data_IF_255851694581
#
_entry.id   IF_255851694581
#
_cell.length_a   1.000
_cell.length_b   1.000
_cell.length_c   1.000
_cell.angle_alpha   90.00
_cell.angle_beta   90.00
_cell.angle_gamma   90.00
#
_symmetry.space_group_name_H-M   'P 1'
#
loop_
_entity.id
_entity.type
_entity.pdbx_description
1 polymer ?
#
# COMPACT_ATOMS: atom_id res chain seq x y z
N UNK A 1 -23.78 -38.46 22.65
CA UNK A 1 -23.06 -39.73 21.53
C UNK A 1 -23.45 -39.47 20.15
N UNK A 2 -22.59 -39.81 19.59
CA UNK A 2 -23.00 -39.18 18.03
C UNK A 2 -23.81 -40.21 17.19
N UNK A 3 -25.20 -40.31 16.86
CA UNK A 3 -25.71 -41.01 16.14
C UNK A 3 -24.59 -42.15 14.85
N UNK A 4 -24.78 -42.84 14.71
CA UNK A 4 -23.49 -43.39 13.79
C UNK A 4 -24.44 -44.89 12.98
N UNK A 5 -23.90 -45.07 11.38
CA UNK A 5 -24.62 -46.30 11.14
C UNK A 5 -23.11 -46.81 11.11
N UNK A 6 -22.83 -48.42 11.24
CA UNK A 6 -21.87 -49.23 10.56
C UNK A 6 -22.45 -50.34 9.64
N UNK A 7 -21.93 -50.67 8.43
CA UNK A 7 -22.45 -51.32 7.73
C UNK A 7 -21.53 -52.22 7.13
N UNK A 8 -21.62 -53.69 7.26
CA UNK A 8 -20.62 -54.70 6.90
C UNK A 8 -21.04 -55.77 5.74
N UNK A 9 -20.60 -55.10 4.51
CA UNK A 9 -20.64 -55.67 3.55
C UNK A 9 -20.20 -57.27 2.91
N UNK A 10 -19.40 -57.42 3.51
CA UNK A 10 -18.20 -58.31 3.67
C UNK A 10 -17.06 -58.54 4.60
N UNK A 11 -16.52 -59.22 5.23
CA UNK A 11 -15.35 -59.17 6.08
C UNK A 11 -14.09 -58.23 5.60
N UNK A 12 -14.06 -57.97 4.34
CA UNK A 12 -13.13 -56.97 3.92
C UNK A 12 -13.21 -55.52 3.12
N UNK A 13 -14.47 -55.05 3.89
CA UNK A 13 -15.07 -53.43 3.04
C UNK A 13 -16.27 -53.23 4.54
N UNK A 14 -15.86 -52.33 5.15
CA UNK A 14 -16.63 -51.91 6.19
C UNK A 14 -17.37 -50.25 5.52
N UNK A 15 -18.93 -50.07 5.47
CA UNK A 15 -18.94 -48.51 5.54
C UNK A 15 -19.51 -48.27 6.56
N UNK A 16 -19.28 -46.73 6.47
CA UNK A 16 -19.44 -46.23 7.60
C UNK A 16 -20.58 -44.85 7.37
N UNK A 17 -21.72 -44.21 8.09
CA UNK A 17 -21.97 -43.00 8.20
C UNK A 17 -22.48 -42.23 9.75
N UNK A 18 -21.81 -40.69 9.52
CA UNK A 18 -21.59 -40.37 11.11
C UNK A 18 -22.64 -38.74 10.55
N UNK A 19 -24.15 -38.97 10.16
CA UNK A 19 -24.73 -37.61 9.81
C UNK A 19 -24.68 -36.55 10.49
N UNK A 20 -24.67 -36.74 11.66
CA UNK A 20 -24.37 -35.37 12.60
C UNK A 20 -23.10 -34.41 12.55
N UNK A 21 -22.07 -35.45 11.31
CA UNK A 21 -20.77 -34.58 11.36
C UNK A 21 -20.65 -34.93 9.92
N UNK A 22 -21.37 -34.72 8.98
CA UNK A 22 -21.47 -35.06 7.83
C UNK A 22 -20.11 -36.08 7.31
N UNK A 23 -19.81 -37.17 8.03
CA UNK A 23 -18.63 -37.96 7.15
C UNK A 23 -19.41 -38.94 7.17
N UNK A 24 -18.82 -39.16 5.64
CA UNK A 24 -19.20 -41.03 5.07
C UNK A 24 -17.86 -41.61 4.82
N UNK A 25 -17.85 -42.81 5.09
CA UNK A 25 -16.54 -43.53 4.83
C UNK A 25 -16.44 -44.85 4.36
N UNK A 26 -15.89 -45.61 3.80
CA UNK A 26 -15.37 -46.59 3.41
C UNK A 26 -13.85 -47.18 3.90
N UNK A 27 -14.01 -48.08 4.88
CA UNK A 27 -12.46 -48.66 5.44
C UNK A 27 -12.14 -50.25 4.28
N UNK A 28 -11.08 -49.95 3.81
CA UNK A 28 -10.84 -51.10 2.97
C UNK A 28 -9.45 -51.04 2.65
N UNK A 29 -8.55 -51.69 1.72
CA UNK A 29 -7.03 -51.90 1.15
C UNK A 29 -7.10 -50.10 0.94
N UNK A 30 -7.74 -49.07 0.45
CA UNK A 30 -7.82 -47.81 0.27
C UNK A 30 -8.74 -47.22 0.43
N UNK A 31 -9.11 -46.94 1.71
CA UNK A 31 -9.95 -46.22 2.45
C UNK A 31 -10.29 -45.00 2.03
N UNK A 32 -11.59 -44.25 2.20
CA UNK A 32 -12.10 -43.22 1.73
C UNK A 32 -12.92 -42.72 2.34
N UNK A 33 -12.98 -41.22 2.71
CA UNK A 33 -13.38 -40.33 3.32
C UNK A 33 -13.94 -39.50 2.86
N UNK A 34 -14.91 -38.67 3.06
CA UNK A 34 -15.87 -37.43 2.32
C UNK A 34 -16.42 -37.11 3.39
N UNK A 35 -16.12 -35.74 3.82
CA UNK A 35 -16.82 -34.51 4.34
C UNK A 35 -17.43 -33.80 3.86
N UNK A 36 -19.00 -33.95 3.70
CA UNK A 36 -19.23 -32.75 2.91
C UNK A 36 -20.10 -31.46 3.40
N UNK A 37 -19.25 -31.20 4.88
CA UNK A 37 -19.67 -29.71 5.17
C UNK A 37 -18.98 -29.86 6.33
N UNK A 38 -17.52 -29.07 5.91
CA UNK A 38 -16.54 -28.90 7.21
C UNK A 38 -17.05 -28.11 8.87
N UNK A 39 -18.34 -27.45 8.35
CA UNK A 39 -18.83 -26.39 9.24
C UNK A 39 -19.53 -27.81 10.65
N UNK A 40 -19.63 -28.54 10.48
CA UNK A 40 -19.73 -29.87 11.07
C UNK A 40 -18.76 -30.32 12.07
N UNK A 41 -17.91 -29.88 11.71
CA UNK A 41 -15.99 -30.60 12.40
C UNK A 41 -15.36 -29.29 13.07
N UNK A 42 -15.92 -27.53 12.89
CA UNK A 42 -15.46 -26.45 13.75
C UNK A 42 -15.57 -27.20 15.14
N UNK A 43 -16.48 -27.78 15.97
CA UNK A 43 -16.34 -28.19 17.46
C UNK A 43 -15.28 -28.97 17.69
N UNK A 44 -14.86 -30.05 16.75
CA UNK A 44 -13.74 -30.69 17.20
C UNK A 44 -12.16 -30.67 16.61
N UNK A 45 -12.12 -29.57 15.47
CA UNK A 45 -10.96 -29.54 15.12
C UNK A 45 -10.31 -27.66 15.34
N UNK A 46 -9.39 -27.92 15.95
CA UNK A 46 -8.85 -26.24 16.20
C UNK A 46 -8.07 -25.81 15.31
N UNK A 47 -7.93 -26.32 14.18
CA UNK A 47 -7.44 -26.45 12.86
C UNK A 47 -8.11 -25.46 11.65
N UNK A 48 -9.79 -25.99 11.69
CA UNK A 48 -10.31 -25.27 11.39
C UNK A 48 -10.96 -23.74 12.43
N UNK A 49 -10.63 -23.63 13.38
CA UNK A 49 -11.48 -22.86 13.95
C UNK A 49 -10.03 -21.96 14.04
N UNK A 50 -8.79 -22.18 13.86
CA UNK A 50 -7.61 -21.40 13.95
C UNK A 50 -7.43 -20.56 12.62
N UNK A 51 -8.06 -21.47 11.41
CA UNK A 51 -7.97 -20.88 10.27
C UNK A 51 -9.57 -20.47 9.80
N UNK A 52 -10.14 -20.24 10.65
CA UNK A 52 -11.53 -19.60 10.19
C UNK A 52 -12.41 -20.20 9.14
N UNK A 53 -12.15 -21.91 9.00
CA UNK A 53 -12.33 -22.55 7.65
C UNK A 53 -13.77 -22.73 8.38
N UNK A 54 -15.06 -22.30 7.98
CA UNK A 54 -16.47 -22.48 8.63
C UNK A 54 -17.44 -23.18 7.14
N UNK A 55 -16.80 -23.33 5.76
CA UNK A 55 -17.26 -23.72 5.24
C UNK A 55 -16.30 -24.28 3.88
N UNK A 56 -17.07 -25.58 3.73
CA UNK A 56 -15.84 -26.61 2.46
C UNK A 56 -16.34 -27.98 2.57
N UNK A 57 -16.05 -28.82 1.57
CA UNK A 57 -15.79 -29.83 1.33
C UNK A 57 -14.35 -30.77 1.39
N UNK A 58 -13.98 -31.96 1.94
CA UNK A 58 -13.25 -32.88 1.21
C UNK A 58 -13.14 -34.20 1.19
N UNK A 59 -12.94 -34.70 0.50
CA UNK A 59 -12.69 -36.13 -0.16
C UNK A 59 -11.32 -36.54 0.30
N UNK A 60 -10.45 -37.55 0.78
CA UNK A 60 -9.78 -37.95 0.92
C UNK A 60 -9.54 -39.54 1.12
N UNK A 61 -9.01 -40.19 0.61
CA UNK A 61 -8.29 -41.71 0.63
C UNK A 61 -6.85 -41.63 1.44
N UNK A 62 -6.62 -42.62 2.09
CA UNK A 62 -5.56 -43.60 2.67
C UNK A 62 -5.36 -44.98 2.67
N UNK A 63 -4.49 -45.41 2.36
CA UNK A 63 -3.63 -47.00 2.63
C UNK A 63 -3.36 -47.37 4.09
N UNK A 64 -2.87 -46.36 4.99
CA UNK A 64 -2.26 -46.58 6.37
C UNK A 64 -2.43 -45.80 6.82
N UNK A 65 -3.22 -44.90 7.19
CA UNK A 65 -3.99 -44.09 7.90
C UNK A 65 -2.83 -43.16 8.58
N UNK A 66 -1.62 -42.96 7.76
CA UNK A 66 -0.72 -41.89 8.18
C UNK A 66 -0.68 -40.66 6.81
N UNK A 67 -0.57 -41.14 5.81
CA UNK A 67 -0.86 -40.51 4.71
C UNK A 67 -1.91 -40.12 4.41
N UNK A 68 -2.61 -39.07 4.23
CA UNK A 68 -4.18 -38.90 3.14
C UNK A 68 -3.78 -37.89 1.93
N UNK A 69 -4.38 -38.27 0.56
CA UNK A 69 -4.61 -37.90 -0.23
C UNK A 69 -6.06 -37.55 -0.78
N UNK A 70 -6.46 -36.52 -1.36
CA UNK A 70 -7.38 -36.06 -2.18
C UNK A 70 -7.83 -35.18 -2.44
N UNK A 71 -9.20 -34.75 -2.46
CA UNK A 71 -9.31 -32.89 -2.74
C UNK A 71 -10.32 -32.23 -1.88
N UNK A 72 -9.95 -31.02 -1.66
CA UNK A 72 -10.41 -30.12 -0.89
C UNK A 72 -11.18 -28.89 -1.41
N UNK A 73 -12.39 -28.55 -1.57
CA UNK A 73 -13.77 -27.41 -2.04
C UNK A 73 -13.14 -26.72 -0.80
N UNK A 74 -12.77 -25.55 -0.95
CA UNK A 74 -12.92 -24.07 -0.10
C UNK A 74 -13.65 -23.40 -0.63
N UNK A 75 -14.33 -22.92 0.51
CA UNK A 75 -15.38 -21.51 -0.25
C UNK A 75 -14.78 -20.45 1.12
N UNK A 76 -14.82 -19.12 0.30
CA UNK A 76 -14.51 -17.89 0.40
C UNK A 76 -15.29 -16.69 0.70
N UNK A 77 -16.05 -16.82 2.14
CA UNK A 77 -16.96 -15.60 2.38
C UNK A 77 -16.44 -13.93 2.16
N UNK A 78 -14.56 -14.30 2.56
CA UNK A 78 -13.99 -12.81 2.80
C UNK A 78 -13.65 -12.44 1.54
N UNK A 79 -14.03 -12.66 0.34
CA UNK A 79 -13.74 -12.18 -0.70
C UNK A 79 -12.15 -11.33 -0.35
N UNK A 80 -10.91 -12.16 -0.12
CA UNK A 80 -10.08 -11.96 -0.28
C UNK A 80 -9.29 -12.10 -1.37
N UNK A 81 -9.46 -13.11 -1.94
CA UNK A 81 -8.62 -13.14 -3.17
C UNK A 81 -9.62 -12.64 -4.08
N UNK A 82 -8.90 -12.27 -5.57
CA UNK A 82 -9.77 -11.69 -7.01
C UNK A 82 -8.64 -12.46 -7.93
N UNK A 83 -9.56 -13.07 -9.23
CA UNK A 83 -8.87 -13.17 -10.38
C UNK A 83 -8.47 -11.84 -10.73
N UNK A 84 -7.36 -12.16 -12.38
CA UNK A 84 -7.16 -10.99 -13.20
C UNK A 84 -8.39 -9.94 -13.78
N UNK A 85 -9.65 -10.16 -13.24
CA UNK A 85 -10.76 -9.60 -13.68
C UNK A 85 -11.24 -9.00 -12.47
N UNK A 86 -10.77 -8.69 -11.47
CA UNK A 86 -11.11 -8.17 -10.25
C UNK A 86 -12.32 -8.82 -9.87
N UNK A 87 -12.87 -10.14 -10.15
CA UNK A 87 -13.42 -11.24 -9.73
C UNK A 87 -13.62 -11.53 -8.33
N UNK A 88 -14.21 -11.58 -7.32
CA UNK A 88 -13.85 -12.19 -6.35
C UNK A 88 -13.88 -13.97 -6.63
N UNK A 89 -13.05 -14.54 -5.67
CA UNK A 89 -13.10 -16.24 -5.99
C UNK A 89 -13.35 -16.64 -4.88
N UNK A 90 -15.03 -16.88 -5.35
CA UNK A 90 -15.90 -17.18 -4.18
C UNK A 90 -15.35 -18.79 -3.63
N UNK A 91 -15.03 -19.74 -4.30
CA UNK A 91 -14.77 -21.15 -4.66
C UNK A 91 -13.45 -21.69 -4.91
N UNK A 92 -12.44 -22.32 -4.05
CA UNK A 92 -11.21 -23.06 -4.53
C UNK A 92 -11.16 -24.52 -4.39
N UNK A 93 -11.01 -25.44 -5.49
CA UNK A 93 -10.80 -26.95 -5.42
C UNK A 93 -9.02 -26.95 -5.55
N UNK A 94 -9.36 -27.75 -4.64
CA UNK A 94 -7.43 -27.75 -3.97
C UNK A 94 -7.24 -29.44 -3.93
N UNK A 95 -6.28 -29.78 -4.35
CA UNK A 95 -5.43 -31.07 -3.96
C UNK A 95 -4.85 -30.53 -2.59
N UNK A 96 -5.27 -32.07 -1.68
CA UNK A 96 -5.21 -31.89 -0.69
C UNK A 96 -3.90 -33.16 -0.43
N UNK A 97 -2.73 -32.97 0.49
CA UNK A 97 -2.04 -33.94 0.88
C UNK A 97 -1.18 -34.07 2.78
N UNK A 98 -1.89 -34.74 3.27
CA UNK A 98 -1.35 -34.61 4.99
C UNK A 98 -0.72 -35.76 5.28
N UNK A 99 0.44 -35.79 5.65
CA UNK A 99 1.19 -36.47 6.50
C UNK A 99 1.12 -36.02 8.06
N UNK A 100 1.48 -36.87 9.09
CA UNK A 100 1.87 -36.34 10.75
C UNK A 100 2.69 -35.33 10.43
N UNK A 101 3.41 -34.88 9.37
CA UNK A 101 4.73 -33.77 9.59
C UNK A 101 4.57 -32.81 8.75
N UNK A 102 3.11 -33.27 7.67
CA UNK A 102 3.24 -31.89 7.16
C UNK A 102 2.07 -31.45 6.52
N UNK A 103 1.32 -30.94 5.96
CA UNK A 103 0.23 -30.64 5.29
C UNK A 103 0.26 -29.47 4.01
N UNK A 104 -0.48 -29.90 2.51
CA UNK A 104 -0.39 -29.03 1.74
C UNK A 104 -1.23 -29.07 0.87
N UNK A 105 -1.59 -28.48 0.48
CA UNK A 105 -2.88 -27.19 -0.67
C UNK A 105 -2.50 -26.75 -1.69
N UNK A 106 -2.86 -27.48 -2.97
CA UNK A 106 -2.61 -26.79 -3.87
C UNK A 106 -4.09 -26.57 -5.01
N UNK A 107 -3.86 -25.20 -5.42
CA UNK A 107 -5.07 -25.32 -7.22
C UNK A 107 -4.65 -26.55 -7.69
N UNK A 108 -5.62 -26.74 -9.19
CA UNK A 108 -5.02 -27.65 -10.18
C UNK A 108 -4.14 -26.47 -11.31
N UNK A 109 -4.51 -25.13 -11.41
CA UNK A 109 -3.75 -24.22 -11.95
C UNK A 109 -2.39 -23.53 -11.54
N UNK A 110 -1.89 -24.33 -10.21
CA UNK A 110 -0.85 -23.64 -9.67
C UNK A 110 -0.93 -22.33 -9.14
N UNK A 111 -1.80 -21.44 -9.00
CA UNK A 111 -2.38 -20.08 -8.71
C UNK A 111 -2.73 -20.14 -7.18
N UNK A 112 -3.13 -21.05 -6.51
CA UNK A 112 -2.70 -21.39 -5.07
C UNK A 112 -1.69 -22.25 -4.24
N UNK A 113 -0.98 -22.06 -3.74
CA UNK A 113 -0.30 -23.49 -3.08
C UNK A 113 -0.05 -22.86 -1.44
N UNK A 114 -0.53 -23.52 -0.48
CA UNK A 114 -0.28 -23.43 1.03
C UNK A 114 0.68 -24.84 1.46
N UNK A 115 1.32 -24.68 1.89
CA UNK A 115 2.32 -25.58 2.85
C UNK A 115 2.70 -25.38 4.28
N UNK A 116 2.31 -26.66 4.88
CA UNK A 116 3.03 -26.12 6.59
C UNK A 116 3.39 -27.47 6.92
N UNK A 117 4.28 -27.49 7.60
CA UNK A 117 5.44 -28.29 8.51
C UNK A 117 5.11 -27.88 9.83
N UNK A 118 6.29 -28.59 10.63
CA UNK A 118 6.32 -28.79 12.12
C UNK A 118 7.22 -27.43 12.18
N UNK A 119 7.65 -26.53 11.17
CA UNK A 119 8.82 -25.70 11.52
C UNK A 119 7.95 -24.42 10.84
N UNK A 120 7.84 -24.53 9.76
CA UNK A 120 7.20 -22.89 8.94
C UNK A 120 5.55 -23.43 7.93
N UNK A 121 4.65 -22.11 7.46
CA UNK A 121 3.89 -22.21 7.21
C UNK A 121 4.14 -20.86 5.85
N UNK A 122 3.90 -22.01 4.56
CA UNK A 122 3.85 -20.68 3.26
C UNK A 122 2.74 -21.25 2.43
N UNK A 123 2.87 -20.15 2.01
CA UNK A 123 1.57 -19.47 1.02
C UNK A 123 2.23 -18.37 0.25
N UNK A 124 1.74 -19.53 -1.25
CA UNK A 124 2.26 -18.76 -2.34
C UNK A 124 1.10 -18.77 -3.80
N UNK A 125 1.13 -17.24 -3.65
CA UNK A 125 -0.14 -16.73 -4.58
C UNK A 125 0.61 -16.63 -6.13
N UNK A 126 0.07 -16.82 -7.14
CA UNK A 126 0.53 -16.78 -8.54
C UNK A 126 -0.46 -16.21 -8.85
N UNK A 127 -0.67 -15.12 -10.06
CA UNK A 127 -1.54 -14.44 -10.74
C UNK A 127 -2.83 -13.91 -10.13
N UNK A 128 -2.74 -13.96 -8.81
CA UNK A 128 -4.19 -13.42 -8.09
C UNK A 128 -4.05 -12.10 -7.43
N UNK A 129 -5.02 -11.64 -7.03
CA UNK A 129 -5.24 -9.92 -6.60
C UNK A 129 -5.55 -10.49 -5.28
N UNK A 130 -5.18 -9.29 -4.62
CA UNK A 130 -5.28 -9.87 -2.84
C UNK A 130 -5.89 -8.44 -2.55
N UNK A 131 -6.85 -8.94 -1.88
CA UNK A 131 -7.77 -7.53 -1.29
C UNK A 131 -7.38 -7.59 0.39
N UNK A 132 -6.36 -6.37 0.74
CA UNK A 132 -6.45 -6.60 1.77
C UNK A 132 -7.20 -5.74 3.00
N UNK A 133 -8.04 -5.22 2.06
CA UNK A 133 -9.20 -4.75 3.39
C UNK A 133 -10.04 -5.48 3.61
N UNK A 134 -9.78 -7.07 2.89
CA UNK A 134 -10.82 -8.14 3.46
C UNK A 134 -10.33 -9.01 4.44
N UNK A 135 -9.08 -8.40 4.75
CA UNK A 135 -8.37 -9.65 5.83
C UNK A 135 -8.47 -8.64 7.35
N UNK A 136 -9.16 -10.16 8.14
CA UNK A 136 -9.51 -10.16 8.77
C UNK A 136 -8.40 -10.37 9.89
N UNK A 137 -7.56 -9.31 10.58
CA UNK A 137 -6.46 -9.82 11.45
C UNK A 137 -7.73 -10.16 13.55
N UNK A 138 -7.35 -11.49 13.14
CA UNK A 138 -7.75 -11.92 14.52
C UNK A 138 -6.44 -11.77 15.77
N UNK A 139 -6.41 -11.45 16.33
CA UNK A 139 -5.26 -10.81 17.24
C UNK A 139 -5.02 -12.33 18.32
N UNK A 140 -5.90 -12.99 18.61
CA UNK A 140 -6.22 -14.03 19.22
C UNK A 140 -5.03 -15.72 18.62
N UNK A 141 -4.81 -15.49 18.14
CA UNK A 141 -4.13 -17.08 17.23
C UNK A 141 -2.56 -16.80 17.58
N UNK A 142 -2.65 -18.04 18.71
CA UNK A 142 -1.12 -18.28 19.25
C UNK A 142 -1.00 -19.44 18.56
N UNK A 143 -0.52 -18.74 17.25
CA UNK A 143 -0.18 -19.79 16.62
C UNK A 143 1.38 -19.19 15.70
N UNK A 144 2.41 -19.79 17.15
CA UNK A 144 4.08 -19.38 16.95
C UNK A 144 4.76 -19.99 15.85
N UNK A 145 4.35 -20.50 15.12
CA UNK A 145 5.24 -20.99 13.26
C UNK A 145 5.57 -19.70 12.31
N UNK A 146 6.51 -19.81 11.92
CA UNK A 146 6.61 -18.24 11.10
C UNK A 146 5.49 -18.73 9.43
N UNK A 147 5.37 -17.72 9.20
CA UNK A 147 4.22 -17.41 7.93
C UNK A 147 4.96 -16.97 6.95
N UNK A 148 5.21 -17.47 5.85
CA UNK A 148 5.97 -16.75 4.37
C UNK A 148 4.98 -16.77 3.66
N UNK A 149 4.05 -15.59 2.92
CA UNK A 149 3.52 -15.20 2.10
C UNK A 149 4.38 -14.88 0.63
N UNK A 150 4.00 -15.62 -0.25
CA UNK A 150 5.01 -14.91 -1.66
C UNK A 150 4.18 -15.05 -2.75
N UNK A 151 4.40 -13.72 -3.04
CA UNK A 151 3.49 -13.23 -4.47
C UNK A 151 4.06 -13.38 -5.56
N UNK A 152 3.65 -13.95 -6.56
CA UNK A 152 4.31 -13.91 -8.47
C UNK A 152 2.89 -13.11 -9.08
N UNK A 153 3.31 -11.94 -9.88
CA UNK A 153 2.49 -11.54 -10.40
C UNK A 153 1.02 -11.04 -9.80
N UNK A 154 0.87 -10.67 -8.70
CA UNK A 154 -0.45 -10.74 -7.52
C UNK A 154 -0.36 -9.09 -6.91
N UNK A 155 -0.82 -8.28 -7.69
CA UNK A 155 -1.06 -6.97 -7.05
C UNK A 155 -2.05 -6.81 -5.33
N UNK A 156 -1.91 -6.02 -5.04
CA UNK A 156 -2.43 -5.81 -3.79
C UNK A 156 -3.31 -4.61 -4.15
N UNK A 157 -4.67 -4.77 -3.31
CA UNK A 157 -5.25 -3.49 -3.44
C UNK A 157 -6.10 -3.45 -1.63
N UNK A 158 -5.68 -2.15 -1.85
CA UNK A 158 -6.35 -1.38 -0.39
C UNK A 158 -7.26 -0.43 -0.53
N UNK A 159 -8.17 -0.34 0.34
CA UNK A 159 -9.59 0.61 -0.26
C UNK A 159 -9.60 0.67 -1.76
N UNK A 160 -9.65 1.78 -2.79
CA UNK A 160 -9.56 2.07 -3.72
C UNK A 160 -8.15 2.68 -4.42
N UNK A 161 -6.80 1.47 -3.85
CA UNK A 161 -5.33 2.26 -4.00
C UNK A 161 -4.83 0.72 -4.64
N UNK A 162 -4.34 0.78 -5.43
CA UNK A 162 -3.38 -0.93 -6.33
C UNK A 162 -1.46 -0.76 -6.18
N UNK A 163 -1.19 -1.90 -4.97
CA UNK A 163 -0.01 -2.10 -5.05
C UNK A 163 0.24 -2.78 -6.33
N UNK A 164 0.88 -2.42 -7.27
CA UNK A 164 1.21 -3.46 -8.54
C UNK A 164 2.78 -4.20 -7.93
N UNK A 165 2.72 -5.26 -8.14
CA UNK A 165 3.48 -6.15 -8.12
C UNK A 165 4.29 -7.62 -9.29
N UNK A 166 5.40 -7.13 -9.06
CA UNK A 166 5.67 -8.29 -10.27
C UNK A 166 6.09 -9.68 -8.98
N UNK A 167 6.07 -9.63 -8.04
CA UNK A 167 6.28 -10.28 -6.65
C UNK A 167 6.47 -9.84 -5.70
N UNK A 168 6.47 -10.17 -4.44
CA UNK A 168 6.55 -9.83 -3.41
C UNK A 168 6.64 -11.34 -2.00
N UNK A 169 7.15 -11.02 -0.96
CA UNK A 169 7.50 -12.16 0.07
C UNK A 169 6.94 -11.14 1.26
N UNK A 170 6.12 -11.55 2.31
CA UNK A 170 5.77 -11.07 3.35
C UNK A 170 6.11 -12.31 4.75
N UNK A 171 7.40 -11.84 5.50
CA UNK A 171 7.04 -13.05 6.18
C UNK A 171 7.11 -12.49 8.03
N UNK A 172 6.68 -13.51 8.48
CA UNK A 172 5.66 -12.87 10.22
C UNK A 172 6.55 -13.63 11.25
N UNK A 173 7.35 -13.01 11.60
CA UNK A 173 8.18 -14.54 13.10
C UNK A 173 7.86 -13.02 14.26
N UNK A 174 6.80 -13.78 15.55
CA UNK A 174 7.36 -13.40 16.18
C UNK A 174 6.99 -11.59 16.56
N UNK A 175 6.15 -11.47 16.18
CA UNK A 175 5.43 -9.62 15.87
C UNK A 175 5.97 -9.23 15.30
N UNK A 176 7.03 -9.63 14.40
CA UNK A 176 8.13 -8.75 13.06
C UNK A 176 7.28 -9.18 11.94
N UNK A 177 7.30 -8.06 11.22
CA UNK A 177 6.71 -7.83 9.64
C UNK A 177 8.14 -7.74 8.97
N UNK A 178 8.47 -8.63 7.83
CA UNK A 178 9.33 -7.95 7.05
C UNK A 178 9.08 -8.43 5.80
N UNK A 179 8.51 -7.16 4.85
CA UNK A 179 8.31 -7.37 3.59
C UNK A 179 9.38 -6.99 2.46
N UNK A 180 9.45 -7.40 1.51
CA UNK A 180 9.69 -6.89 0.18
C UNK A 180 8.89 -6.90 -0.87
N UNK A 181 9.11 -6.24 -2.14
CA UNK A 181 8.26 -6.10 -3.05
C UNK A 181 9.31 -5.67 -4.20
N UNK A 182 8.82 -5.70 -5.39
CA UNK A 182 9.39 -5.85 -6.97
C UNK A 182 8.44 -5.17 -7.80
N UNK A 183 8.59 -4.47 -8.68
CA UNK A 183 7.31 -4.00 -9.72
C UNK A 183 8.70 -3.47 -10.76
N UNK A 184 8.77 -4.18 -11.72
CA UNK A 184 9.69 -3.89 -12.85
C UNK A 184 11.21 -3.47 -12.30
N UNK A 185 11.56 -2.04 -12.52
CA UNK A 185 12.88 -1.51 -11.95
C UNK A 185 12.76 -1.02 -9.87
N UNK A 186 11.62 -0.87 -9.76
CA UNK A 186 11.34 -0.80 -8.48
C UNK A 186 11.02 -2.23 -7.42
N UNK A 187 11.88 -1.48 -6.04
CA UNK A 187 12.13 -2.50 -5.01
C UNK A 187 11.72 -1.68 -3.57
N UNK A 188 11.09 -2.44 -3.18
CA UNK A 188 10.42 -2.01 -1.69
C UNK A 188 10.83 -2.73 -0.47
N UNK A 189 11.37 -2.47 0.57
CA UNK A 189 11.71 -3.23 1.86
C UNK A 189 10.66 -2.73 3.17
N UNK A 190 10.31 -3.13 3.53
CA UNK A 190 9.28 -3.02 4.73
C UNK A 190 9.97 -4.00 6.07
N UNK A 191 10.27 -3.39 7.29
CA UNK A 191 10.27 -4.18 8.42
C UNK A 191 9.44 -3.25 9.64
N UNK A 192 8.64 -3.98 10.26
CA UNK A 192 7.74 -3.98 11.38
C UNK A 192 8.17 -4.68 12.40
N UNK A 193 8.12 -3.90 13.88
CA UNK A 193 7.88 -4.63 14.97
C UNK A 193 7.33 -3.83 16.00
N UNK A 194 5.82 -4.32 16.39
CA UNK A 194 5.36 -3.45 17.63
C UNK A 194 4.82 -2.38 16.40
N UNK A 195 5.16 -0.91 17.11
CA UNK A 195 4.96 0.40 16.31
C UNK A 195 6.17 0.69 15.80
N UNK A 196 7.28 0.40 15.73
CA UNK A 196 7.95 0.76 14.88
C UNK A 196 8.19 -0.03 13.15
N UNK A 197 8.05 1.05 12.62
CA UNK A 197 8.33 0.81 10.90
C UNK A 197 9.59 1.55 10.63
N UNK A 198 10.54 0.91 9.24
CA UNK A 198 11.01 1.45 8.35
C UNK A 198 10.19 0.65 6.85
N UNK A 199 11.04 1.49 5.96
CA UNK A 199 10.65 1.74 4.45
C UNK A 199 11.37 2.17 3.97
N UNK A 200 11.90 1.49 2.45
CA UNK A 200 12.78 1.63 2.15
C UNK A 200 12.13 1.09 0.73
N UNK A 201 12.07 2.44 -0.42
CA UNK A 201 11.53 1.97 -1.73
C UNK A 201 12.11 2.76 -2.65
N UNK A 202 12.59 2.40 -3.83
CA UNK A 202 13.22 3.05 -4.70
C UNK A 202 13.12 2.37 -6.03
N UNK A 203 13.15 3.40 -7.39
CA UNK A 203 13.04 3.09 -8.46
C UNK A 203 12.00 3.03 -9.31
N UNK A 204 10.62 3.06 -8.36
CA UNK A 204 9.61 2.82 -8.62
C UNK A 204 9.35 4.09 -10.05
N UNK A 205 8.54 3.55 -11.03
CA UNK A 205 8.04 4.12 -12.36
C UNK A 205 6.60 4.48 -12.21
N UNK A 206 6.55 5.65 -12.69
CA UNK A 206 5.02 6.23 -13.21
C UNK A 206 3.61 5.40 -13.06
N UNK A 207 3.54 4.43 -13.78
CA UNK A 207 2.97 3.38 -13.17
C UNK A 207 2.56 3.09 -12.04
N UNK A 208 3.08 2.72 -11.45
CA UNK A 208 3.03 2.08 -10.18
C UNK A 208 3.17 3.22 -9.20
N UNK A 209 3.33 4.51 -9.49
CA UNK A 209 3.10 5.70 -8.59
C UNK A 209 1.28 6.08 -8.80
N UNK A 210 0.78 6.00 -10.23
CA UNK A 210 -0.39 6.66 -10.62
C UNK A 210 -1.12 5.15 -10.10
N UNK A 211 -1.08 3.98 -10.17
CA UNK A 211 -1.53 3.12 -10.16
C UNK A 211 -1.76 2.95 -8.06
N UNK A 212 -0.83 3.48 -7.34
CA UNK A 212 -0.99 3.69 -5.74
C UNK A 212 -2.06 5.29 -5.36
N UNK A 213 -1.72 5.88 -6.41
CA UNK A 213 -2.71 6.73 -6.42
C UNK A 213 -4.26 7.22 -6.95
N UNK A 214 -4.45 6.22 -7.71
CA UNK A 214 -5.50 5.65 -8.66
C UNK A 214 -5.90 6.82 -9.03
N UNK A 215 -4.82 7.33 -9.74
CA UNK A 215 -4.81 8.69 -10.60
C UNK A 215 -4.02 8.75 -11.66
N UNK A 216 -4.27 9.54 -12.30
CA UNK A 216 -2.75 9.43 -13.43
C UNK A 216 -2.04 10.84 -13.17
N UNK A 217 -1.49 10.82 -12.15
CA UNK A 217 -0.65 12.29 -11.30
C UNK A 217 0.39 12.31 -12.10
N UNK A 218 1.18 11.27 -12.49
CA UNK A 218 2.56 11.84 -13.44
C UNK A 218 2.80 10.70 -14.05
N UNK A 219 3.70 10.96 -15.28
CA UNK A 219 4.19 10.82 -16.45
C UNK A 219 5.97 10.38 -16.08
N UNK A 220 6.33 9.60 -16.63
CA UNK A 220 7.98 9.09 -16.84
C UNK A 220 8.32 9.50 -15.32
N UNK A 221 9.53 9.01 -15.19
CA UNK A 221 9.96 9.80 -13.58
C UNK A 221 10.25 8.00 -12.82
N UNK A 222 11.20 8.79 -11.48
CA UNK A 222 11.74 7.47 -11.03
C UNK A 222 11.92 7.99 -9.12
N UNK A 223 10.95 7.56 -8.67
CA UNK A 223 10.23 7.92 -7.12
C UNK A 223 11.13 6.33 -6.19
N UNK A 224 11.42 7.41 -5.54
CA UNK A 224 12.13 6.35 -4.27
C UNK A 224 11.99 7.31 -2.84
N UNK A 225 11.41 6.11 -1.98
CA UNK A 225 10.87 6.94 -0.29
C UNK A 225 11.92 6.26 0.68
N UNK A 226 12.66 6.86 1.39
CA UNK A 226 12.87 6.15 3.04
C UNK A 226 12.12 6.71 4.00
N UNK A 227 12.15 6.37 4.51
CA UNK A 227 10.93 6.58 5.92
C UNK A 227 10.83 5.53 7.00
N UNK A 228 11.47 6.14 8.30
CA UNK A 228 11.04 5.10 9.57
C UNK A 228 10.22 5.97 10.65
N UNK A 229 9.35 5.00 11.96
CA UNK A 229 8.93 5.62 12.66
C UNK A 229 9.76 6.23 14.10
N UNK A 230 9.78 7.32 14.13
CA UNK A 230 10.54 8.30 15.48
C UNK A 230 9.91 7.63 16.80
N UNK A 231 10.78 8.25 17.77
CA UNK A 231 10.47 7.67 19.24
C UNK A 231 8.41 8.18 19.57
N UNK A 232 8.00 8.59 18.98
CA UNK A 232 6.18 9.36 19.07
C UNK A 232 5.28 8.37 18.43
N UNK A 233 5.88 7.43 17.39
CA UNK A 233 5.31 6.92 16.46
C UNK A 233 5.00 7.36 15.48
N UNK A 234 5.71 8.82 15.17
CA UNK A 234 5.19 9.28 13.53
C UNK A 234 6.57 8.90 12.47
N UNK A 235 6.07 8.75 11.28
CA UNK A 235 6.42 8.24 10.36
C UNK A 235 6.79 9.65 9.37
N UNK A 236 8.85 9.28 9.74
CA UNK A 236 9.27 10.46 9.58
C UNK A 236 10.40 9.82 8.14
N UNK A 237 10.33 11.05 6.98
CA UNK A 237 10.88 10.10 6.16
C UNK A 237 11.56 11.30 4.84
N UNK A 238 12.15 10.88 4.01
CA UNK A 238 12.42 11.86 2.27
C UNK A 238 12.16 10.45 1.28
N UNK A 239 11.39 11.58 0.33
CA UNK A 239 10.69 11.42 -0.94
C UNK A 239 11.53 11.74 -1.62
N UNK A 240 12.32 11.17 -2.62
CA UNK A 240 12.83 11.26 -3.91
C UNK A 240 12.33 11.48 -5.38
N UNK A 241 12.05 12.04 -5.97
CA UNK A 241 11.51 12.34 -7.54
C UNK A 241 13.09 12.86 -8.71
N UNK A 242 12.50 11.93 -9.71
CA UNK A 242 13.48 12.41 -11.04
C UNK A 242 13.19 12.05 -11.91
N UNK A 243 12.70 13.49 -12.91
CA UNK A 243 12.30 13.48 -14.18
C UNK A 243 10.97 13.27 -14.92
N UNK A 244 10.21 13.72 -14.13
CA UNK A 244 8.67 13.42 -14.45
C UNK A 244 7.99 14.12 -14.61
N UNK A 245 6.59 14.70 -15.23
CA UNK A 245 6.05 15.55 -15.46
C UNK A 245 4.94 15.21 -14.36
N UNK A 246 4.61 16.59 -13.56
CA UNK A 246 3.63 16.30 -12.70
C UNK A 246 2.51 17.05 -13.46
N UNK A 247 1.13 16.08 -13.70
CA UNK A 247 0.06 16.42 -14.31
C UNK A 247 -1.03 16.51 -12.98
N UNK A 248 -2.13 17.02 -13.42
CA UNK A 248 -3.62 17.00 -13.06
C UNK A 248 -3.32 17.34 -11.47
N UNK A 249 -2.65 18.10 -10.59
CA UNK A 249 -2.53 18.28 -9.36
C UNK A 249 -3.71 19.36 -8.94
N UNK A 250 -4.69 19.46 -8.26
CA UNK A 250 -5.32 20.36 -8.01
C UNK A 250 -5.06 21.68 -7.45
N UNK A 251 -3.88 21.45 -6.69
CA UNK A 251 -3.34 22.48 -6.14
C UNK A 251 -1.90 23.05 -6.77
N UNK A 252 -1.27 22.59 -7.89
CA UNK A 252 -0.74 22.96 -8.94
C UNK A 252 -1.82 24.11 -10.02
N UNK A 253 -2.60 23.45 -10.43
CA UNK A 253 -3.85 24.18 -11.30
C UNK A 253 -4.45 24.96 -10.99
N UNK A 254 -4.93 25.51 -9.69
CA UNK A 254 -5.36 25.94 -8.51
C UNK A 254 -4.16 27.64 -8.65
N UNK A 255 -2.66 27.20 -8.85
CA UNK A 255 -1.23 28.25 -8.33
C UNK A 255 -1.80 28.78 -9.84
N UNK A 256 -1.35 27.91 -11.05
CA UNK A 256 -1.33 28.68 -12.29
C UNK A 256 -2.74 29.29 -12.26
N UNK A 257 -4.20 29.00 -12.47
CA UNK A 257 -4.85 29.87 -12.64
C UNK A 257 -5.02 31.15 -11.80
N UNK A 258 -4.38 30.90 -10.19
CA UNK A 258 -3.66 32.20 -9.84
C UNK A 258 -2.93 33.14 -10.38
N UNK A 259 -1.84 32.66 -11.05
CA UNK A 259 -1.09 33.63 -11.34
C UNK A 259 -1.31 33.97 -13.22
N UNK A 260 -2.43 33.46 -13.45
CA UNK A 260 -2.94 34.17 -14.22
C UNK A 260 -4.00 35.42 -13.90
N UNK A 261 -4.12 35.41 -12.75
CA UNK A 261 -4.71 36.78 -12.59
C UNK A 261 -4.33 37.82 -12.55
N UNK A 262 -2.84 37.71 -12.26
CA UNK A 262 -1.88 38.32 -11.99
C UNK A 262 -1.02 39.07 -13.11
N UNK A 263 -1.13 39.99 -14.04
CA UNK A 263 -0.17 40.22 -15.35
C UNK A 263 0.77 40.44 -14.89
N UNK A 264 1.68 40.40 -13.45
CA UNK A 264 3.22 40.65 -13.07
C UNK A 264 3.71 39.26 -12.93
N UNK A 265 3.02 38.66 -12.57
CA UNK A 265 3.21 36.84 -12.33
C UNK A 265 3.33 35.79 -13.92
N UNK A 266 2.76 36.22 -14.65
CA UNK A 266 2.83 35.81 -15.86
C UNK A 266 4.28 35.71 -16.26
N UNK A 267 5.62 36.23 -16.16
CA UNK A 267 6.51 35.95 -16.40
C UNK A 267 6.82 34.05 -15.74
N UNK A 268 6.54 33.62 -14.84
CA UNK A 268 6.49 32.09 -14.50
C UNK A 268 6.00 31.46 -15.79
N UNK A 269 4.78 31.98 -16.37
CA UNK A 269 4.52 30.90 -17.16
C UNK A 269 5.44 30.42 -18.06
N UNK A 270 6.19 29.38 -18.18
CA UNK A 270 7.64 29.07 -18.93
C UNK A 270 7.04 27.90 -19.60
N UNK A 271 7.49 27.12 -20.65
CA UNK A 271 7.90 26.06 -21.13
C UNK A 271 8.07 24.81 -19.72
N UNK A 272 7.32 24.27 -19.70
CA UNK A 272 7.21 23.09 -18.60
C UNK A 272 6.82 23.45 -17.04
N UNK A 273 6.15 24.51 -17.00
CA UNK A 273 5.24 24.97 -16.00
C UNK A 273 4.22 25.88 -16.78
N UNK A 274 3.30 25.25 -16.73
CA UNK A 274 1.84 25.79 -17.77
C UNK A 274 0.45 24.62 -17.25
N UNK A 275 -0.59 24.64 -18.09
CA UNK A 275 -1.50 24.03 -17.34
C UNK A 275 -1.70 23.03 -18.12
N UNK A 276 -0.60 22.58 -19.04
CA UNK A 276 -0.54 21.07 -18.94
C UNK A 276 0.68 20.59 -18.24
N UNK A 277 0.52 20.78 -17.27
CA UNK A 277 1.24 20.20 -15.94
C UNK A 277 3.28 21.17 -15.61
N UNK A 278 3.69 20.12 -14.67
CA UNK A 278 4.95 20.81 -14.37
C UNK A 278 6.29 19.47 -14.81
N UNK A 279 7.04 19.97 -15.28
CA UNK A 279 8.18 19.39 -15.76
C UNK A 279 9.87 19.30 -14.37
N UNK A 280 9.91 18.22 -13.52
CA UNK A 280 10.31 18.06 -12.73
C UNK A 280 11.66 17.27 -13.00
N UNK A 281 12.71 18.23 -12.96
CA UNK A 281 14.04 17.49 -13.11
C UNK A 281 14.68 16.70 -11.35
N UNK A 282 14.60 17.21 -10.64
CA UNK A 282 14.90 16.39 -9.45
C UNK A 282 13.97 17.34 -8.32
N UNK A 283 13.35 16.69 -7.03
CA UNK A 283 12.32 16.68 -6.15
C UNK A 283 12.42 16.14 -4.94
N UNK A 284 12.62 16.80 -3.87
CA UNK A 284 13.02 15.92 -2.88
C UNK A 284 11.94 16.82 -2.00
N UNK A 285 11.50 15.56 -1.05
CA UNK A 285 10.50 16.19 -0.23
C UNK A 285 10.60 15.34 1.49
N UNK A 286 11.14 16.13 2.58
CA UNK A 286 11.19 16.06 3.75
C UNK A 286 10.11 16.04 4.44
N UNK A 287 9.09 14.91 5.12
CA UNK A 287 8.39 14.60 5.53
C UNK A 287 7.83 14.08 6.73
N UNK A 288 7.01 14.16 7.56
CA UNK A 288 6.51 13.67 8.72
C UNK A 288 5.21 13.32 8.98
N UNK A 289 4.72 12.13 9.18
CA UNK A 289 3.11 11.77 8.75
C UNK A 289 2.95 11.30 10.17
N UNK A 290 1.78 10.94 10.42
CA UNK A 290 0.55 10.19 11.49
C UNK A 290 -0.74 10.47 10.94
N UNK A 291 -1.58 9.54 11.59
CA UNK A 291 -3.13 9.63 11.36
C UNK A 291 -4.04 11.02 11.40
N UNK A 292 -3.01 12.09 12.04
CA UNK A 292 -4.08 13.18 12.09
C UNK A 292 -3.21 14.02 10.59
N UNK A 293 -2.06 14.22 10.19
CA UNK A 293 -1.01 15.13 9.96
C UNK A 293 -0.22 14.79 8.94
N UNK A 294 0.17 15.36 7.68
CA UNK A 294 1.06 15.24 6.77
C UNK A 294 1.60 16.48 6.92
N UNK A 295 2.89 16.81 7.46
CA UNK A 295 3.91 17.71 7.39
C UNK A 295 4.59 17.27 6.78
N UNK A 296 5.23 18.69 5.76
CA UNK A 296 6.06 19.02 4.84
C UNK A 296 7.13 19.97 5.63
N UNK A 297 8.41 19.65 6.11
CA UNK A 297 9.65 20.38 6.22
C UNK A 297 10.58 20.56 5.17
N UNK A 298 10.51 20.61 4.33
CA UNK A 298 11.25 20.55 3.54
C UNK A 298 10.45 20.27 1.94
N UNK A 299 10.21 20.98 1.29
CA UNK A 299 10.01 20.45 -0.42
C UNK A 299 10.66 21.49 -0.94
N UNK A 300 11.98 20.85 -2.11
CA UNK A 300 12.94 21.51 -2.67
C UNK A 300 12.55 20.71 -4.12
N UNK A 301 11.94 21.11 -4.94
CA UNK A 301 11.78 20.91 -6.85
C UNK A 301 12.40 21.60 -7.60
N UNK A 302 13.42 21.16 -8.65
CA UNK A 302 13.92 21.57 -9.27
C UNK A 302 13.50 21.14 -11.37
N UNK A 303 12.56 22.30 -11.39
CA UNK A 303 11.92 22.23 -12.88
C UNK A 303 13.30 22.87 -13.70
N UNK A 304 12.99 22.39 -15.04
CA UNK A 304 13.49 23.00 -16.64
C UNK A 304 13.15 24.35 -16.38
N UNK A 305 11.97 25.29 -15.83
CA UNK A 305 11.69 26.57 -16.02
C UNK A 305 11.72 27.68 -14.37
N UNK A 306 11.03 26.51 -14.00
CA UNK A 306 10.70 27.30 -12.52
C UNK A 306 11.56 26.00 -11.65
N UNK A 307 11.98 26.24 -10.11
CA UNK A 307 12.05 25.66 -8.96
C UNK A 307 11.16 26.08 -8.05
N UNK A 308 10.74 24.85 -7.45
CA UNK A 308 9.61 25.19 -6.30
C UNK A 308 9.91 24.93 -5.10
N UNK A 309 9.84 25.92 -3.96
CA UNK A 309 10.16 25.27 -2.95
C UNK A 309 9.38 25.51 -1.43
N UNK A 310 8.99 24.90 -0.68
CA UNK A 310 7.86 25.06 0.36
C UNK A 310 8.11 24.00 1.51
N UNK A 311 6.83 24.42 2.37
CA UNK A 311 6.78 23.62 3.86
C UNK A 311 5.18 23.79 4.14
N UNK A 312 5.26 23.21 5.01
CA UNK A 312 3.75 23.69 5.69
C UNK A 312 3.05 22.18 5.95
N UNK A 313 1.70 22.44 6.42
CA UNK A 313 1.12 21.39 7.23
C UNK A 313 -0.10 20.96 6.28
N UNK A 314 -0.52 19.47 5.73
CA UNK A 314 -1.84 19.40 5.48
C UNK A 314 -2.68 18.68 7.09
N UNK A 315 -3.82 19.11 7.42
CA UNK A 315 -4.97 18.10 8.70
C UNK A 315 -5.54 17.44 7.59
N UNK A 316 -5.08 15.92 7.97
CA UNK A 316 -5.81 14.99 7.08
C UNK A 316 -7.37 14.80 8.03
N UNK A 317 -7.60 14.68 9.37
CA UNK A 317 -9.11 14.88 9.85
C UNK A 317 -9.66 16.31 9.23
N UNK A 318 -9.13 17.23 9.26
CA UNK A 318 -10.14 18.47 8.92
C UNK A 318 -10.03 18.91 7.84
N UNK A 319 -9.26 18.16 6.60
CA UNK A 319 -9.39 18.41 4.89
C UNK A 319 -8.65 19.92 4.59
N UNK A 320 -7.76 20.15 5.73
CA UNK A 320 -7.46 21.37 5.76
C UNK A 320 -5.86 21.53 5.02
N UNK A 321 -5.33 22.18 4.18
CA UNK A 321 -3.93 22.90 4.31
C UNK A 321 -3.20 24.16 4.74
N UNK A 322 -2.24 24.25 5.14
CA UNK A 322 -1.80 25.78 5.63
C UNK A 322 -0.04 25.34 4.81
N UNK A 323 0.39 25.84 4.09
CA UNK A 323 1.47 25.93 2.79
C UNK A 323 1.92 26.94 2.51
N UNK A 324 3.42 26.93 2.71
CA UNK A 324 3.81 28.02 2.33
C UNK A 324 5.08 28.00 0.80
N UNK A 325 4.78 28.26 -0.47
CA UNK A 325 5.29 27.77 -1.62
C UNK A 325 5.97 29.28 -1.88
N UNK A 326 7.45 28.78 -2.05
CA UNK A 326 8.18 29.79 -3.05
C UNK A 326 8.39 29.32 -4.31
N UNK A 327 8.27 30.41 -5.77
CA UNK A 327 8.65 29.59 -6.93
C UNK A 327 9.74 30.92 -7.21
N UNK A 328 10.61 30.10 -8.13
CA UNK A 328 11.84 30.89 -8.61
C UNK A 328 12.29 30.32 -9.61
N UNK A 329 12.25 31.57 -10.45
CA UNK A 329 13.12 31.13 -12.12
C UNK A 329 14.13 30.41 -12.07
N UNK A 330 14.39 29.03 -12.83
CA UNK A 330 15.42 28.33 -13.17
C UNK A 330 16.12 28.65 -13.70
N UNK A 331 16.26 30.07 -14.78
CA UNK A 331 17.12 30.57 -15.86
C UNK A 331 17.02 32.02 -15.54
N UNK A 332 18.41 32.96 -15.56
CA UNK A 332 18.53 34.42 -15.38
C UNK A 332 17.53 34.83 -16.27
N UNK A 333 16.73 35.91 -16.06
CA UNK A 333 15.79 36.60 -17.04
C UNK A 333 16.24 38.07 -17.34
N UNK A 334 17.92 38.27 -16.99
CA UNK A 334 18.78 39.43 -17.10
C UNK A 334 17.87 40.41 -18.15
N UNK A 335 17.76 39.62 -19.45
CA UNK A 335 17.29 40.24 -20.98
C UNK A 335 15.90 41.01 -20.57
N UNK A 336 15.03 40.53 -19.40
CA UNK A 336 13.46 41.08 -19.52
C UNK A 336 13.46 41.86 -18.14
N UNK A 337 13.91 41.81 -16.96
CA UNK A 337 13.63 42.66 -15.83
C UNK A 337 13.46 43.62 -16.09
N UNK A 338 14.16 44.68 -17.13
CA UNK A 338 13.53 45.72 -17.73
C UNK A 338 11.90 46.26 -17.60
N UNK A 339 11.22 45.21 -18.23
CA UNK A 339 10.11 44.77 -19.07
C UNK A 339 8.97 44.39 -17.39
N UNK A 340 9.77 43.75 -16.51
CA UNK A 340 8.89 43.59 -15.46
C UNK A 340 8.68 44.74 -14.13
N UNK A 341 6.76 44.81 -13.92
CA UNK A 341 6.32 45.64 -13.00
C UNK A 341 7.01 45.56 -11.76
N UNK A 342 8.40 45.91 -11.11
CA UNK A 342 8.41 45.04 -9.91
C UNK A 342 7.55 45.74 -8.67
N UNK A 343 6.54 44.61 -8.31
CA UNK A 343 5.52 44.90 -6.87
C UNK A 343 5.96 44.35 -5.69
N UNK A 344 5.60 44.47 -4.65
CA UNK A 344 6.30 44.31 -3.48
C UNK A 344 6.35 42.79 -3.45
N UNK A 345 5.57 42.02 -3.86
CA UNK A 345 5.70 40.55 -3.69
C UNK A 345 6.56 39.77 -4.90
N UNK A 346 7.22 40.46 -5.66
CA UNK A 346 8.74 39.74 -6.53
C UNK A 346 10.16 40.48 -6.06
N UNK A 347 10.80 39.24 -6.10
CA UNK A 347 12.06 39.37 -5.50
C UNK A 347 12.83 38.94 -6.53
N UNK A 348 14.27 39.90 -6.69
CA UNK A 348 15.13 39.94 -7.58
C UNK A 348 15.80 39.33 -6.83
N UNK A 349 16.48 38.32 -7.29
CA UNK A 349 17.76 37.40 -6.09
C UNK A 349 19.07 37.67 -7.41
N UNK A 350 20.07 36.95 -6.89
CA UNK A 350 21.43 36.96 -7.26
C UNK A 350 21.07 36.46 -8.92
N UNK A 351 22.25 36.64 -9.70
CA UNK A 351 22.44 36.48 -10.88
C UNK A 351 21.09 36.28 -11.48
N UNK A 352 20.13 37.68 -11.18
CA UNK A 352 18.83 37.67 -12.39
C UNK A 352 17.52 37.05 -12.11
N UNK A 353 17.83 35.90 -11.30
CA UNK A 353 16.56 34.90 -10.98
C UNK A 353 15.22 35.71 -10.53
N UNK A 354 14.41 35.34 -10.39
CA UNK A 354 13.18 35.89 -10.06
C UNK A 354 12.30 35.01 -9.01
N UNK A 355 11.89 35.46 -8.07
CA UNK A 355 10.93 34.49 -6.69
C UNK A 355 9.64 35.54 -6.45
N UNK A 356 9.38 34.97 -6.29
CA UNK A 356 7.61 35.31 -5.54
C UNK A 356 6.73 33.76 -4.50
N UNK A 357 6.70 34.56 -3.27
CA UNK A 357 5.82 33.67 -2.01
C UNK A 357 4.41 33.87 -2.56
N UNK A 358 4.03 32.45 -2.16
CA UNK A 358 2.28 32.16 -1.59
C UNK A 358 2.20 31.60 -0.61
N UNK A 359 0.86 31.41 -0.19
CA UNK A 359 0.23 31.21 1.06
C UNK A 359 -0.91 30.21 0.16
N UNK A 360 -0.52 29.78 0.63
CA UNK A 360 -2.03 28.12 -0.03
C UNK A 360 -2.28 27.68 1.80
N UNK A 361 -3.92 27.90 1.95
CA UNK A 361 -4.34 28.13 3.30
C UNK A 361 -6.15 27.42 3.05
N UNK A 362 -6.68 27.06 3.88
CA UNK A 362 -8.09 26.40 3.51
C UNK A 362 -8.13 24.92 3.47
N UNK A 363 -9.69 24.87 2.63
CA UNK A 363 -9.77 23.09 2.28
C UNK A 363 -8.89 23.00 1.13
N UNK A 364 -8.09 21.42 1.35
CA UNK A 364 -7.50 20.80 0.64
C UNK A 364 -7.56 20.57 -0.85
N UNK A 365 -9.27 20.56 -0.79
CA UNK A 365 -9.75 20.18 -2.41
C UNK A 365 -9.81 21.62 -3.36
N UNK A 366 -10.19 22.90 -2.29
CA UNK A 366 -10.36 24.50 -2.98
C UNK A 366 -9.73 25.21 -2.06
N UNK A 367 -7.88 25.04 -2.16
CA UNK A 367 -7.62 26.00 -1.23
C UNK A 367 -7.68 27.45 -1.48
N UNK A 368 -7.59 28.38 -0.49
CA UNK A 368 -6.98 29.67 -1.10
C UNK A 368 -5.54 29.99 -1.13
N UNK A 369 -5.36 31.09 -2.74
CA UNK A 369 -4.02 31.29 -2.54
C UNK A 369 -4.04 33.05 -2.65
N UNK A 370 -2.89 33.03 -2.06
CA UNK A 370 -2.36 35.17 -1.86
C UNK A 370 -0.87 34.75 -1.98
N UNK A 371 -0.65 36.04 -2.63
CA UNK A 371 0.94 36.33 -2.79
C UNK A 371 1.69 36.63 -1.16
N UNK A 372 2.38 36.81 -0.96
CA UNK A 372 3.27 37.33 -0.16
C UNK A 372 3.93 38.29 -0.33
N UNK A 373 3.91 38.60 0.27
CA UNK A 373 5.17 40.56 0.29
C UNK A 373 7.10 40.20 0.38
N UNK A 374 7.29 40.61 -0.31
CA UNK A 374 9.06 40.53 -0.29
C UNK A 374 9.24 40.19 1.36
N UNK A 375 8.94 41.33 2.34
CA UNK A 375 8.64 41.76 3.24
C UNK A 375 8.11 39.99 4.76
N UNK A 376 6.86 39.70 3.87
CA UNK A 376 6.76 38.38 4.50
C UNK A 376 7.47 37.10 3.95
N UNK A 377 7.68 37.43 3.82
CA UNK A 377 8.74 36.48 2.94
C UNK A 377 10.08 35.98 3.87
N UNK A 378 11.02 37.50 3.88
CA UNK A 378 11.92 37.32 5.22
C UNK A 378 11.36 37.28 6.49
N UNK A 379 10.21 37.51 6.41
CA UNK A 379 9.68 37.32 8.35
C UNK A 379 8.84 36.40 8.85
N UNK A 380 8.45 35.76 8.00
CA UNK A 380 7.14 35.06 7.91
C UNK A 380 7.32 32.87 7.88
N UNK A 381 8.51 32.62 7.54
CA UNK A 381 8.19 30.98 8.08
C UNK A 381 7.92 31.13 9.46
N UNK A 382 9.15 31.50 10.35
CA UNK A 382 8.80 31.43 11.36
C UNK A 382 8.35 31.57 12.94
N UNK A 383 7.29 32.16 12.49
CA UNK A 383 6.42 33.32 13.55
C UNK A 383 5.02 32.81 13.57
N UNK A 384 4.47 32.20 12.81
CA UNK A 384 2.90 31.84 12.27
C UNK A 384 3.13 30.26 12.90
N UNK A 385 4.11 29.19 12.30
CA UNK A 385 4.53 28.19 13.04
C UNK A 385 4.83 27.98 14.53
N UNK A 386 5.30 29.56 14.80
CA UNK A 386 6.10 29.42 16.24
C UNK A 386 4.65 29.30 17.58
N UNK A 387 3.70 29.46 16.60
CA UNK A 387 2.03 29.43 18.00
C UNK A 387 1.93 28.01 18.24
N UNK A 388 1.83 26.87 16.65
CA UNK A 388 0.87 25.80 16.70
C UNK A 388 2.30 24.86 16.25
N UNK A 389 3.72 25.31 15.87
CA UNK A 389 4.61 24.23 15.79
C UNK A 389 5.66 24.84 15.62
N UNK A 390 6.89 24.45 16.54
CA UNK A 390 8.14 25.31 16.22
C UNK A 390 9.28 24.52 15.19
N UNK A 391 8.68 23.48 14.75
CA UNK A 391 8.97 22.40 13.66
C UNK A 391 8.02 21.86 13.06
N UNK A 392 7.61 21.35 11.61
CA UNK A 392 6.82 20.10 11.12
C UNK A 392 7.00 18.66 12.38
N UNK A 393 7.95 18.58 12.57
CA UNK A 393 9.03 17.26 13.62
C UNK A 393 8.82 17.69 14.94
N UNK A 394 8.23 18.86 15.14
CA UNK A 394 8.24 19.41 16.80
C UNK A 394 6.98 18.68 17.08
N UNK A 395 5.87 18.46 16.12
CA UNK A 395 4.66 17.91 16.22
C UNK A 395 4.03 16.05 16.34
N UNK A 396 5.44 15.30 16.15
CA UNK A 396 5.82 14.53 16.17
C UNK A 396 7.04 14.60 17.32
N UNK A 397 7.71 15.34 17.64
CA UNK A 397 8.43 15.31 18.84
C UNK A 397 7.60 15.80 20.50
#
# INVERSE_FOLDING_TARGET
MLPFEVNFSNVSQISFDFPTINLEGNLQENSSFKIKNLSSLLPFSKILQDYQISNGEIQITTKDFKEFLGDFLLYSNQQILHDKNHKPIESMQLNFHYTPNEISLSSNDSTFKFHKNNETRQLELTNLIIALDNIQTNTNSNVNSPLLIIGKNSPLEFKNHTILSDSFSFSFVNDELKATLKHKNGQAQIYKKGDYITLDAKEFGDTFVNALANKNIVTQGRFSINANTNPKGALIGKLGILNTNINQLSILQNLMAFIDTIPSLLTFKTPGFNNQGYYLEEGNIIFGYNQDFLAIENLDFKGSSIDIQGKGIISLKNQNIDFYAQLITAKSLSGIINKIPLVNYILLGKEGKISTGFSITGDLKNPTITTKTAQDILLSPFNILKRVITSPFEIFN
#
